data_IF_693281589798
#
_entry.id   IF_693281589798
#
_cell.length_a   1.000
_cell.length_b   1.000
_cell.length_c   1.000
_cell.angle_alpha   90.00
_cell.angle_beta   90.00
_cell.angle_gamma   90.00
#
_symmetry.space_group_name_H-M   'P 1'
#
loop_
_entity.id
_entity.type
_entity.pdbx_description
1 polymer ?
#
# COMPACT_ATOMS: atom_id res chain seq x y z
N UNK A 1 9.27 12.04 -7.66
CA UNK A 1 9.55 12.14 -6.09
C UNK A 1 9.58 10.71 -5.71
N UNK A 2 10.89 9.81 -5.80
CA UNK A 2 10.99 8.18 -5.68
C UNK A 2 11.21 7.83 -4.36
N UNK A 3 10.39 6.79 -3.93
CA UNK A 3 10.46 6.24 -2.39
C UNK A 3 11.43 5.27 -2.35
N UNK A 4 11.74 4.76 -1.64
CA UNK A 4 12.10 2.74 -1.46
C UNK A 4 11.44 3.06 0.14
N UNK A 5 11.21 1.84 0.35
CA UNK A 5 10.66 1.30 1.80
C UNK A 5 10.82 -0.26 2.02
N UNK A 6 11.56 -1.09 2.71
CA UNK A 6 11.29 -2.39 3.07
C UNK A 6 10.73 -2.56 4.17
N UNK A 7 10.19 -3.95 4.33
CA UNK A 7 10.08 -4.58 5.70
C UNK A 7 10.38 -5.86 5.90
N UNK A 8 11.00 -6.50 6.47
CA UNK A 8 11.49 -7.73 7.25
C UNK A 8 9.97 -8.46 7.94
N UNK A 9 9.97 -9.57 7.64
CA UNK A 9 8.19 -10.19 7.78
C UNK A 9 8.37 -11.46 8.62
N UNK A 10 8.19 -11.94 9.74
CA UNK A 10 8.85 -13.27 9.95
C UNK A 10 7.35 -14.55 10.09
N UNK A 11 7.34 -14.19 8.59
CA UNK A 11 6.43 -15.33 7.87
C UNK A 11 6.72 -15.75 6.63
N UNK A 12 6.02 -17.10 6.36
CA UNK A 12 6.72 -17.15 4.35
C UNK A 12 5.71 -16.41 3.66
N UNK A 13 6.27 -16.10 2.20
CA UNK A 13 5.60 -14.73 1.14
C UNK A 13 4.49 -14.83 1.12
N UNK A 14 4.04 -16.08 0.46
CA UNK A 14 2.88 -16.65 0.17
C UNK A 14 1.55 -15.79 1.18
N UNK A 15 2.06 -15.74 2.26
CA UNK A 15 1.06 -15.33 3.92
C UNK A 15 0.63 -13.70 3.84
N UNK A 16 2.00 -13.18 2.95
CA UNK A 16 1.89 -11.88 2.99
C UNK A 16 1.43 -11.13 1.64
N UNK A 17 1.67 -12.28 0.50
CA UNK A 17 1.09 -12.02 -0.68
C UNK A 17 -0.41 -12.37 -1.01
N UNK A 18 -0.93 -13.32 0.02
CA UNK A 18 -2.41 -13.46 0.39
C UNK A 18 -3.20 -12.30 0.99
N UNK A 19 -2.52 -11.21 1.84
CA UNK A 19 -2.95 -10.15 2.61
C UNK A 19 -2.78 -8.57 1.50
N UNK A 20 -1.34 -8.78 0.93
CA UNK A 20 -1.41 -7.20 0.02
C UNK A 20 -1.68 -7.41 -1.10
N UNK A 21 -1.47 -8.47 -2.12
CA UNK A 21 -1.95 -9.04 -3.36
C UNK A 21 -3.29 -9.13 -3.87
N UNK A 22 -3.59 -10.22 -3.05
CA UNK A 22 -4.72 -11.42 -3.51
C UNK A 22 -6.16 -10.48 -2.58
N UNK A 23 -5.67 -9.96 -1.77
CA UNK A 23 -6.73 -9.07 -0.55
C UNK A 23 -6.65 -7.59 -0.76
N UNK A 24 -5.83 -7.11 -1.92
CA UNK A 24 -5.87 -5.75 -2.00
C UNK A 24 -6.51 -4.72 -1.43
N UNK A 25 -8.01 -4.74 -1.50
CA UNK A 25 -8.44 -4.04 -1.32
C UNK A 25 -9.11 -4.21 0.41
N UNK A 26 -9.03 -5.00 1.34
CA UNK A 26 -8.94 -4.96 2.87
C UNK A 26 -7.58 -4.23 3.00
N UNK A 27 -7.27 -3.71 2.63
CA UNK A 27 -6.05 -2.66 3.66
C UNK A 27 -6.68 -1.74 4.74
N UNK A 28 -7.97 -1.58 4.68
CA UNK A 28 -8.63 -1.17 5.92
C UNK A 28 -8.39 -1.45 7.19
N UNK A 29 -8.69 -2.93 6.83
CA UNK A 29 -8.56 -3.88 7.61
C UNK A 29 -7.44 -3.68 8.86
N UNK A 30 -6.20 -3.71 8.24
CA UNK A 30 -5.06 -3.79 9.02
C UNK A 30 -3.84 -2.19 8.81
N UNK A 31 -4.26 -1.21 7.86
CA UNK A 31 -3.52 -0.30 8.12
C UNK A 31 -4.03 0.85 8.54
N UNK A 32 -3.36 1.39 9.88
CA UNK A 32 -3.54 2.56 10.31
C UNK A 32 -3.94 3.70 9.99
N UNK A 33 -3.29 4.01 8.75
CA UNK A 33 -3.64 5.01 7.63
C UNK A 33 -4.79 5.11 6.77
N UNK A 34 -5.42 3.70 6.47
CA UNK A 34 -6.57 3.72 5.82
C UNK A 34 -7.34 3.65 6.87
N UNK A 35 -8.91 4.57 7.31
CA UNK A 35 -10.22 4.36 7.60
C UNK A 35 -10.88 3.01 7.43
N UNK A 36 -11.38 2.87 5.89
CA UNK A 36 -11.67 1.89 5.52
C UNK A 36 -11.63 1.57 3.97
N UNK A 37 -11.79 0.36 3.10
CA UNK A 37 -11.26 0.14 1.93
C UNK A 37 -12.32 -0.99 1.54
N UNK A 38 -12.27 -0.71 -0.06
CA UNK A 38 -13.64 -2.12 -0.73
C UNK A 38 -13.20 -1.77 -2.06
N UNK A 39 -13.54 -3.45 -2.44
CA UNK A 39 -13.20 -3.50 -4.04
C UNK A 39 -14.04 -2.20 -4.88
N UNK A 40 -13.59 -1.49 -6.06
CA UNK A 40 -13.55 -0.71 -6.81
C UNK A 40 -13.90 -1.26 -8.50
N UNK A 41 -14.90 -1.56 -8.38
CA UNK A 41 -15.90 -2.51 -9.86
C UNK A 41 -15.76 -1.42 -10.97
N UNK A 42 -15.73 0.03 -10.71
CA UNK A 42 -15.73 0.57 -12.25
C UNK A 42 -14.13 0.53 -12.86
N UNK A 43 -13.13 0.00 -12.16
CA UNK A 43 -11.83 -0.27 -12.82
C UNK A 43 -11.71 -1.87 -13.24
N UNK A 44 -11.56 -2.03 -14.82
CA UNK A 44 -11.32 -3.26 -15.09
C UNK A 44 -10.32 -3.79 -14.61
N UNK A 45 -10.26 -5.52 -14.70
CA UNK A 45 -9.27 -5.69 -14.41
C UNK A 45 -7.97 -5.98 -14.97
N UNK A 46 -6.74 -5.86 -14.39
CA UNK A 46 -5.19 -6.26 -15.16
C UNK A 46 -5.49 -8.30 -15.28
N UNK A 47 -4.77 -8.36 -16.03
CA UNK A 47 -4.29 -10.06 -16.48
C UNK A 47 -3.38 -10.45 -15.10
N UNK A 48 -4.03 -11.81 -14.86
CA UNK A 48 -4.27 -12.27 -13.32
C UNK A 48 -4.70 -11.62 -11.83
N UNK A 49 -5.12 -10.10 -12.27
CA UNK A 49 -6.01 -9.49 -11.19
C UNK A 49 -7.00 -10.39 -10.48
N UNK A 50 -7.31 -10.08 -9.01
CA UNK A 50 -8.45 -10.96 -8.34
C UNK A 50 -9.63 -9.86 -8.52
N UNK A 51 -9.48 -8.37 -8.90
CA UNK A 51 -10.49 -7.33 -8.94
C UNK A 51 -9.06 -6.49 -9.75
N UNK A 52 -10.18 -4.82 -10.36
CA UNK A 52 -9.57 -4.09 -11.08
C UNK A 52 -8.96 -2.62 -9.92
N UNK A 53 -8.65 -2.72 -8.59
CA UNK A 53 -8.42 -1.98 -7.90
C UNK A 53 -9.60 -1.61 -7.04
N UNK A 54 -9.35 -0.97 -5.82
CA UNK A 54 -10.00 -0.17 -4.72
C UNK A 54 -10.13 1.35 -4.81
N UNK A 55 -11.33 1.49 -3.53
CA UNK A 55 -11.14 2.72 -3.17
C UNK A 55 -10.92 2.55 -1.65
N UNK A 56 -10.28 3.61 -1.09
CA UNK A 56 -9.91 3.85 0.13
C UNK A 56 -10.19 5.04 0.80
N UNK A 57 -11.29 5.13 2.10
CA UNK A 57 -10.89 6.46 3.01
C UNK A 57 -9.43 6.43 3.72
N UNK A 58 -8.84 7.88 4.05
CA UNK A 58 -7.19 8.17 4.59
C UNK A 58 -7.86 9.78 5.06
N UNK A 59 -7.38 9.94 6.05
CA UNK A 59 -7.05 11.32 6.78
C UNK A 59 -7.10 12.22 5.83
N UNK A 60 -6.35 11.66 4.67
CA UNK A 60 -6.09 12.92 3.30
C UNK A 60 -7.47 12.81 2.52
N UNK A 61 -8.14 11.81 2.46
CA UNK A 61 -9.62 12.14 1.16
C UNK A 61 -9.73 10.73 0.59
N UNK A 62 -10.62 10.56 0.16
CA UNK A 62 -10.80 9.17 -1.07
C UNK A 62 -10.16 9.16 -1.68
N UNK A 63 -9.12 8.10 -1.75
CA UNK A 63 -8.32 7.27 -2.94
C UNK A 63 -8.95 6.76 -3.78
N UNK A 64 -8.72 6.75 -4.95
CA UNK A 64 -8.72 5.28 -5.75
C UNK A 64 -7.97 5.11 -6.27
N UNK A 65 -7.09 3.63 -5.87
CA UNK A 65 -6.61 2.77 -6.63
C UNK A 65 -6.66 1.90 -7.56
N UNK A 66 -6.10 1.65 -8.78
CA UNK A 66 -6.37 0.79 -9.70
C UNK A 66 -4.87 0.01 -9.66
N UNK A 67 -5.41 -1.27 -10.39
CA UNK A 67 -4.10 -1.93 -10.73
C UNK A 67 -3.50 -1.65 -12.17
N UNK A 68 -2.21 -1.35 -12.37
CA UNK A 68 -1.62 -1.10 -13.74
C UNK A 68 -0.82 -2.50 -13.77
N UNK A 69 -0.33 -3.00 -12.94
CA UNK A 69 0.14 -4.35 -13.09
C UNK A 69 0.22 -5.41 -11.79
N UNK A 70 -0.09 -7.11 -12.48
CA UNK A 70 -0.29 -7.63 -11.43
C UNK A 70 0.63 -9.13 -12.14
N UNK A 71 1.17 -9.26 -11.28
CA UNK A 71 2.01 -10.99 -11.30
C UNK A 71 1.89 -11.78 -10.01
N UNK A 72 0.87 -12.37 -10.04
CA UNK A 72 0.94 -13.85 -9.18
C UNK A 72 2.03 -15.00 -8.91
N UNK A 73 2.54 -15.23 -9.89
CA UNK A 73 3.70 -16.26 -9.70
C UNK A 73 5.29 -15.10 -9.17
N UNK A 74 5.35 -13.69 -9.43
CA UNK A 74 6.31 -13.07 -9.01
C UNK A 74 5.81 -11.91 -7.65
N UNK A 75 4.69 -12.92 -7.28
CA UNK A 75 4.23 -11.84 -6.39
C UNK A 75 4.33 -10.24 -5.96
N UNK A 76 4.31 -9.76 -7.60
CA UNK A 76 4.47 -8.19 -7.69
C UNK A 76 3.35 -7.69 -8.34
N UNK A 77 2.92 -6.28 -8.08
CA UNK A 77 1.79 -5.79 -8.73
C UNK A 77 2.35 -4.11 -8.55
N UNK A 78 2.25 -3.06 -9.60
CA UNK A 78 1.88 -1.98 -9.30
C UNK A 78 0.85 -1.59 -9.43
N UNK A 79 -0.15 -0.30 -8.58
CA UNK A 79 -1.14 0.32 -8.83
C UNK A 79 -0.95 2.04 -9.07
N UNK A 80 -2.38 2.74 -9.43
CA UNK A 80 -1.85 4.25 -9.85
C UNK A 80 -3.18 4.62 -8.87
N UNK A 81 -2.69 5.47 -7.86
CA UNK A 81 -3.75 6.58 -6.91
C UNK A 81 -3.84 7.90 -7.58
N UNK A 82 -5.49 7.69 -7.68
CA UNK A 82 -5.85 9.43 -8.23
C UNK A 82 -6.22 9.69 -6.90
N UNK A 83 -5.96 10.89 -6.11
CA UNK A 83 -6.61 11.69 -4.89
C UNK A 83 -6.22 13.11 -5.50
N UNK A 84 -7.40 13.33 -4.78
CA UNK A 84 -7.97 15.10 -5.08
C UNK A 84 -6.77 15.10 -4.32
N UNK A 85 -6.08 16.53 -5.11
CA UNK A 85 -4.49 16.88 -4.21
C UNK A 85 -3.93 18.08 -4.44
N UNK A 86 -3.77 19.15 -3.84
CA UNK A 86 -3.42 20.26 -4.67
C UNK A 86 -1.70 20.57 -4.69
N UNK A 87 -1.45 19.39 -4.08
CA UNK A 87 -0.05 18.45 -3.92
C UNK A 87 0.88 17.46 -4.59
N UNK A 88 0.14 17.11 -4.98
CA UNK A 88 0.15 15.43 -5.80
C UNK A 88 -0.95 15.71 -6.76
N UNK A 89 0.28 15.21 -8.24
CA UNK A 89 -0.89 14.95 -9.71
C UNK A 89 -0.87 13.55 -10.07
N UNK A 90 0.21 12.38 -9.42
CA UNK A 90 0.41 11.06 -9.73
C UNK A 90 0.76 10.81 -8.63
N UNK A 91 0.29 9.38 -8.30
CA UNK A 91 0.85 8.08 -7.56
C UNK A 91 0.97 6.76 -7.97
N UNK A 92 2.08 6.54 -8.55
CA UNK A 92 2.53 5.16 -8.81
C UNK A 92 3.06 4.33 -8.25
N UNK A 93 2.55 3.98 -7.61
CA UNK A 93 3.14 2.69 -6.23
C UNK A 93 3.69 1.34 -6.71
N UNK A 94 4.69 0.52 -6.86
CA UNK A 94 5.15 -0.74 -6.99
C UNK A 94 5.14 -1.85 -5.76
N UNK A 95 4.89 -2.57 -5.56
CA UNK A 95 4.90 -3.87 -4.04
C UNK A 95 5.61 -4.96 -4.74
N UNK A 96 6.38 -5.84 -4.55
CA UNK A 96 6.91 -7.09 -4.48
C UNK A 96 6.92 -7.60 -3.06
N UNK A 97 6.69 -8.79 -3.20
CA UNK A 97 7.25 -9.70 -1.84
C UNK A 97 7.72 -10.80 -2.50
N UNK A 98 9.21 -10.69 -1.49
CA UNK A 98 9.98 -12.11 -1.90
C UNK A 98 10.43 -12.99 -0.42
N UNK A 99 10.44 -14.21 -1.15
CA UNK A 99 10.65 -15.59 -0.05
C UNK A 99 12.40 -15.00 0.50
N UNK A 100 12.55 -15.58 1.96
CA UNK A 100 14.00 -14.86 2.37
C UNK A 100 14.66 -16.34 2.56
N UNK A 101 13.14 -17.25 3.44
CA UNK A 101 13.62 -18.35 3.48
C UNK A 101 12.13 -19.23 3.97
N UNK A 102 12.14 -20.57 4.65
CA UNK A 102 10.28 -21.13 4.73
C UNK A 102 9.54 -20.69 5.54
N UNK A 103 10.23 -19.33 6.81
CA UNK A 103 9.35 -18.97 7.68
C UNK A 103 9.90 -17.06 7.33
N UNK A 104 10.24 -16.64 6.59
CA UNK A 104 10.32 -15.05 6.36
C UNK A 104 10.27 -14.95 5.18
N UNK A 105 9.77 -13.59 4.79
CA UNK A 105 9.85 -13.25 3.82
C UNK A 105 10.01 -11.50 4.01
N UNK A 106 10.58 -10.84 2.94
CA UNK A 106 10.59 -9.58 2.86
C UNK A 106 9.76 -8.91 1.64
N UNK A 107 8.86 -7.65 2.27
CA UNK A 107 8.25 -6.77 1.03
C UNK A 107 9.11 -5.41 1.11
N UNK A 108 8.24 -5.22 -0.28
CA UNK A 108 8.77 -3.60 -0.98
C UNK A 108 7.94 -2.94 -1.39
N UNK A 109 8.05 -1.40 -0.97
CA UNK A 109 7.30 -0.53 -1.55
C UNK A 109 8.09 0.60 -2.14
N UNK A 110 7.61 1.12 -3.28
CA UNK A 110 8.78 1.09 -4.43
C UNK A 110 7.43 3.03 -4.75
N UNK A 111 7.08 3.65 -4.20
CA UNK A 111 5.96 4.46 -4.50
C UNK A 111 6.66 5.75 -5.38
N UNK A 112 6.48 6.18 -6.41
CA UNK A 112 7.00 7.37 -7.41
C UNK A 112 5.91 8.32 -7.60
N UNK A 113 5.91 9.47 -6.41
CA UNK A 113 5.00 10.56 -6.81
C UNK A 113 4.76 12.18 -7.67
N UNK A 114 4.50 12.30 -8.49
CA UNK A 114 4.41 13.43 -9.25
C UNK A 114 3.75 14.68 -8.28
N UNK A 115 4.79 15.84 -7.84
CA UNK A 115 4.08 16.70 -7.38
C UNK A 115 3.73 17.92 -8.34
N UNK A 116 2.74 18.66 -7.92
CA UNK A 116 2.62 19.97 -8.23
C UNK A 116 3.28 20.88 -8.05
N UNK A 117 3.39 22.16 -8.50
CA UNK A 117 4.21 23.30 -8.23
C UNK A 117 4.49 23.80 -6.87
N UNK A 118 3.37 23.43 -6.28
CA UNK A 118 3.19 23.83 -4.82
C UNK A 118 3.53 22.36 -3.99
N UNK A 119 3.36 21.53 -4.67
CA UNK A 119 4.41 20.05 -3.76
C UNK A 119 5.81 20.34 -4.15
N UNK A 120 6.15 20.93 -4.91
CA UNK A 120 7.82 20.96 -5.22
C UNK A 120 7.87 21.50 -4.00
N UNK A 121 7.58 22.91 -3.66
CA UNK A 121 8.08 24.19 -3.13
C UNK A 121 8.31 23.43 -1.19
N UNK A 122 7.09 22.23 -0.71
CA UNK A 122 6.91 21.82 0.03
C UNK A 122 7.70 20.55 0.22
N UNK A 123 7.93 20.17 -0.98
CA UNK A 123 8.80 18.70 -1.37
C UNK A 123 9.59 17.98 0.50
N UNK A 124 10.69 18.83 0.66
CA UNK A 124 11.19 17.94 1.83
C UNK A 124 10.19 17.27 3.20
N UNK A 125 9.12 18.47 3.57
CA UNK A 125 7.82 18.29 4.47
C UNK A 125 7.27 16.77 4.00
N UNK A 126 6.79 16.44 2.32
CA UNK A 126 5.67 15.80 1.73
C UNK A 126 6.89 14.38 1.83
N UNK A 127 8.22 14.82 1.38
CA UNK A 127 8.78 13.35 1.57
C UNK A 127 9.37 12.66 3.19
N UNK A 128 9.21 13.35 4.34
CA UNK A 128 8.89 12.94 5.75
C UNK A 128 7.96 12.50 5.80
N UNK A 129 6.35 13.08 5.09
CA UNK A 129 5.52 12.14 5.84
C UNK A 129 4.99 11.69 5.08
N UNK A 130 4.94 11.27 4.01
CA UNK A 130 4.66 10.19 2.87
C UNK A 130 5.52 9.50 3.49
N UNK A 131 7.30 9.45 3.57
CA UNK A 131 8.15 8.15 4.32
C UNK A 131 7.77 7.75 5.13
N UNK A 132 7.34 8.30 6.20
CA UNK A 132 6.94 8.13 7.54
C UNK A 132 5.60 7.26 7.43
N UNK A 133 4.50 7.83 6.67
CA UNK A 133 3.85 6.59 6.44
C UNK A 133 3.60 5.33 5.86
N UNK A 134 4.38 5.51 5.14
CA UNK A 134 4.95 4.46 4.27
C UNK A 134 5.32 2.93 5.17
N UNK A 135 5.97 3.29 6.05
CA UNK A 135 7.36 2.95 7.08
C UNK A 135 5.97 2.05 8.10
N UNK A 136 4.84 3.38 8.75
CA UNK A 136 3.91 2.86 9.63
C UNK A 136 3.01 1.89 9.14
N UNK A 137 2.70 1.83 7.60
CA UNK A 137 1.98 0.92 7.30
C UNK A 137 2.72 -0.58 6.77
N UNK A 138 4.04 -0.25 6.73
CA UNK A 138 5.01 -1.81 6.71
C UNK A 138 4.56 -2.29 7.91
N UNK A 139 4.94 -1.69 9.20
CA UNK A 139 4.97 -2.26 10.31
C UNK A 139 3.80 -2.43 10.64
N UNK A 140 2.62 -1.58 10.23
CA UNK A 140 0.85 -2.88 10.41
C UNK A 140 0.73 -3.58 9.82
N UNK A 141 1.27 -4.11 8.82
CA UNK A 141 1.21 -4.93 7.91
C UNK A 141 2.38 -6.16 8.62
N UNK A 142 3.28 -5.90 9.05
CA UNK A 142 4.33 -6.98 9.81
C UNK A 142 3.27 -7.62 10.87
N UNK A 143 2.80 -6.59 11.70
CA UNK A 143 1.92 -7.08 12.93
C UNK A 143 1.15 -8.12 12.37
N UNK A 144 0.55 -7.73 11.56
CA UNK A 144 -1.13 -8.28 11.14
C UNK A 144 -0.76 -9.82 10.52
N UNK A 145 0.46 -9.70 9.71
CA UNK A 145 1.01 -10.92 9.11
C UNK A 145 1.63 -11.87 10.27
N UNK A 146 2.04 -11.46 11.44
CA UNK A 146 3.17 -12.11 12.20
C UNK A 146 1.71 -12.57 13.57
N UNK A 147 0.79 -12.12 13.78
CA UNK A 147 -0.37 -12.30 14.75
C UNK A 147 -1.64 -12.62 14.49
N UNK A 148 -1.96 -12.13 13.43
CA UNK A 148 -3.22 -12.83 12.70
C UNK A 148 -4.26 -11.67 13.17
N UNK A 149 -3.72 -10.65 13.82
CA UNK A 149 -4.62 -9.36 14.59
C UNK A 149 -4.14 -8.17 14.83
N UNK A 150 -5.25 -7.03 14.47
CA UNK A 150 -4.72 -5.78 13.76
C UNK A 150 -3.57 -4.62 14.89
N UNK A 151 -2.84 -4.35 14.19
CA UNK A 151 -1.68 -3.38 15.19
C UNK A 151 -2.30 -2.49 16.58
N UNK A 152 -1.62 -2.09 17.20
CA UNK A 152 -2.27 -1.43 18.53
C UNK A 152 -2.47 -0.30 17.56
N UNK A 153 -1.51 0.46 16.14
CA UNK A 153 -1.68 1.63 16.01
C UNK A 153 -3.12 1.41 15.34
N UNK A 154 -3.44 0.60 14.73
CA UNK A 154 -4.54 0.41 13.68
C UNK A 154 -6.03 0.61 14.86
N UNK A 155 -5.94 -0.05 16.13
CA UNK A 155 -6.79 0.35 17.16
C UNK A 155 -6.85 1.78 17.22
N UNK A 156 -5.91 2.45 17.77
CA UNK A 156 -5.76 3.82 18.02
C UNK A 156 -6.68 4.72 16.60
N UNK A 157 -6.43 4.30 15.65
CA UNK A 157 -7.03 5.07 14.35
C UNK A 157 -8.76 4.48 13.87
N UNK A 158 -8.88 3.80 14.81
CA UNK A 158 -10.86 3.54 14.62
C UNK A 158 -11.55 4.19 16.08
N UNK A 159 -10.71 4.71 16.97
CA UNK A 159 -11.23 5.78 17.89
C UNK A 159 -11.36 7.24 17.43
#
# INVERSE_FOLDING_TARGET
>A
MKFFKEESINVPAEKVWAIVGQNFAKIGEWDGTVSSSKINNDFPKVNGSPYGGRVCETSFGTINEKFITYDEKRMTFSFQGDIKSPVFSNVLNTVTVVPVNANKSRITASPNVDLTFIGKVISPLIKAGLGGAIKKGLKDLKYYAENDTISPRKIASKK
#
